data_IF_720573338668
#
_entry.id   IF_720573338668
#
_cell.length_a   1.000
_cell.length_b   1.000
_cell.length_c   1.000
_cell.angle_alpha   90.00
_cell.angle_beta   90.00
_cell.angle_gamma   90.00
#
_symmetry.space_group_name_H-M   'P 1'
#
loop_
_entity.id
_entity.type
_entity.pdbx_description
1 polymer ?
#
# COMPACT_ATOMS: atom_id res chain seq x y z
N UNK A 1 -54.26 0.19 12.77
CA UNK A 1 -53.34 1.32 11.96
C UNK A 1 -52.23 0.98 12.48
N UNK A 2 -51.36 0.29 11.73
CA UNK A 2 -49.83 -0.50 12.71
C UNK A 2 -48.52 0.15 11.68
N UNK A 3 -48.45 1.05 11.90
CA UNK A 3 -46.87 1.70 11.58
C UNK A 3 -46.23 1.04 11.09
N UNK A 4 -45.91 0.49 10.15
CA UNK A 4 -44.27 -0.08 9.92
C UNK A 4 -43.30 0.92 9.57
N UNK A 5 -42.63 0.76 10.35
CA UNK A 5 -41.05 1.44 10.18
C UNK A 5 -40.26 0.68 9.20
N UNK A 6 -40.29 1.51 7.83
CA UNK A 6 -39.15 0.54 7.71
C UNK A 6 -37.69 1.41 7.88
N UNK A 7 -36.79 0.53 8.39
CA UNK A 7 -35.29 0.76 8.86
C UNK A 7 -34.53 1.00 7.21
N UNK A 8 -34.26 1.79 6.86
CA UNK A 8 -32.76 1.65 5.88
C UNK A 8 -31.65 2.07 6.46
N UNK A 9 -31.32 0.01 6.29
CA UNK A 9 -30.02 -0.30 6.55
C UNK A 9 -29.19 0.26 4.98
N UNK A 10 -28.79 1.42 5.22
CA UNK A 10 -27.88 1.70 4.12
C UNK A 10 -26.37 0.44 4.82
N UNK A 11 -26.04 -0.27 3.77
CA UNK A 11 -24.92 -0.74 3.53
C UNK A 11 -23.49 0.08 3.32
N UNK A 12 -22.74 0.56 4.11
CA UNK A 12 -21.46 0.78 3.63
C UNK A 12 -20.66 -0.34 3.42
N UNK A 13 -21.02 -0.83 1.86
CA UNK A 13 -19.23 -1.16 1.57
C UNK A 13 -18.16 -0.55 1.42
N UNK A 14 -17.33 -0.79 2.87
CA UNK A 14 -16.46 -0.40 2.58
C UNK A 14 -15.49 -1.15 1.55
N UNK A 15 -15.16 0.14 0.40
CA UNK A 15 -14.42 -0.20 -0.40
C UNK A 15 -12.87 -0.90 0.31
N UNK A 16 -12.93 -1.89 1.02
CA UNK A 16 -11.26 -2.50 1.55
C UNK A 16 -10.58 -2.57 -0.22
N UNK A 17 -9.33 -2.14 -0.64
CA UNK A 17 -8.45 -2.37 -1.36
C UNK A 17 -8.35 -3.34 -1.69
N UNK A 18 -9.05 -4.21 -2.84
CA UNK A 18 -8.36 -5.51 -2.87
C UNK A 18 -7.02 -4.99 -3.39
N UNK A 19 -6.05 -5.42 -2.60
CA UNK A 19 -4.40 -5.45 -2.37
C UNK A 19 -4.49 -7.25 -3.16
N UNK A 20 -4.95 -7.03 -4.70
CA UNK A 20 -4.49 -8.11 -5.22
C UNK A 20 -3.09 -8.22 -6.06
N UNK A 21 -2.61 -8.68 -6.24
CA UNK A 21 -0.88 -8.66 -7.00
C UNK A 21 -1.05 -7.54 -8.02
N UNK A 22 0.20 -6.94 -7.83
CA UNK A 22 0.26 -5.86 -9.36
C UNK A 22 -0.33 -5.04 -9.35
N UNK A 23 -0.87 -4.16 -8.83
CA UNK A 23 -1.35 -2.73 -9.28
C UNK A 23 -0.68 -1.67 -9.57
N UNK A 24 -0.26 -2.34 -10.84
CA UNK A 24 0.93 -0.69 -11.37
C UNK A 24 0.12 0.85 -11.14
N UNK A 25 0.77 1.29 -10.00
CA UNK A 25 0.58 2.29 -9.75
C UNK A 25 1.27 3.07 -11.18
N UNK A 26 0.22 4.40 -11.35
CA UNK A 26 1.22 5.03 -12.46
C UNK A 26 2.43 5.44 -11.17
N UNK A 27 3.49 5.14 -11.50
CA UNK A 27 4.58 5.61 -10.94
C UNK A 27 4.86 7.18 -11.68
N UNK A 28 5.44 8.19 -10.94
CA UNK A 28 5.84 9.68 -11.96
C UNK A 28 6.57 9.52 -12.58
N UNK A 29 7.68 8.56 -12.43
CA UNK A 29 8.57 8.03 -13.21
C UNK A 29 9.23 6.75 -13.00
N UNK A 30 9.04 6.16 -14.54
CA UNK A 30 9.77 4.90 -14.32
C UNK A 30 10.65 4.82 -15.76
N UNK A 31 11.89 4.24 -15.27
CA UNK A 31 12.64 4.27 -16.42
C UNK A 31 12.58 5.56 -17.69
N UNK A 32 12.84 6.58 -16.78
CA UNK A 32 13.43 8.17 -17.25
C UNK A 32 11.37 8.46 -18.46
N UNK A 33 10.56 8.04 -18.08
CA UNK A 33 9.51 7.90 -18.80
C UNK A 33 8.64 9.40 -18.91
N UNK A 34 8.54 10.11 -17.80
CA UNK A 34 7.43 11.07 -17.71
C UNK A 34 8.70 12.44 -16.45
N UNK A 35 7.99 13.61 -16.43
CA UNK A 35 8.44 14.59 -15.24
C UNK A 35 7.35 15.43 -14.69
N UNK A 36 7.41 15.40 -13.46
CA UNK A 36 6.50 15.83 -12.35
C UNK A 36 7.13 16.90 -11.76
N UNK A 37 6.66 18.14 -11.45
CA UNK A 37 7.14 19.56 -10.67
C UNK A 37 5.73 19.44 -9.75
N UNK A 38 6.07 19.96 -8.17
CA UNK A 38 5.16 20.33 -7.77
C UNK A 38 5.58 21.35 -6.67
N UNK A 39 4.96 22.74 -6.09
CA UNK A 39 5.45 23.28 -4.96
C UNK A 39 4.79 23.34 -3.66
N UNK A 40 5.04 23.09 -2.78
CA UNK A 40 4.64 22.86 -1.26
C UNK A 40 4.29 24.39 -0.66
N UNK A 41 3.80 24.54 0.22
CA UNK A 41 2.86 26.16 0.62
C UNK A 41 4.84 26.68 1.33
N UNK A 42 5.29 25.79 1.55
CA UNK A 42 7.25 26.44 2.57
C UNK A 42 7.76 27.29 1.47
N UNK A 43 7.45 26.69 0.27
CA UNK A 43 8.55 27.59 -1.23
C UNK A 43 9.18 26.11 -1.24
N UNK A 44 9.27 25.08 -0.65
CA UNK A 44 9.64 23.87 -1.22
C UNK A 44 9.21 22.87 -2.26
N UNK A 45 9.73 22.63 -3.80
CA UNK A 45 9.40 22.28 -4.58
C UNK A 45 10.48 20.92 -5.11
N UNK A 46 9.19 19.62 -5.41
CA UNK A 46 9.95 18.28 -5.32
C UNK A 46 9.15 18.45 -7.12
N UNK A 47 10.84 18.37 -7.71
CA UNK A 47 10.77 17.82 -9.24
C UNK A 47 11.11 16.10 -9.16
N UNK A 48 10.47 15.55 -9.90
CA UNK A 48 11.15 13.76 -10.61
C UNK A 48 10.88 14.35 -11.68
N UNK A 49 11.87 13.13 -12.26
CA UNK A 49 11.88 12.90 -14.00
C UNK A 49 13.50 12.40 -14.78
N UNK A 50 13.13 12.32 -15.75
CA UNK A 50 14.68 11.62 -16.32
C UNK A 50 15.75 12.31 -16.00
N UNK A 51 16.79 11.21 -15.57
CA UNK A 51 18.41 12.07 -15.61
C UNK A 51 19.20 12.79 -16.67
N UNK A 52 19.44 14.33 -16.35
CA UNK A 52 20.07 14.67 -17.49
C UNK A 52 21.35 14.88 -17.98
N UNK A 53 21.85 14.27 -17.10
CA UNK A 53 23.53 13.69 -16.96
C UNK A 53 24.13 12.62 -17.09
N UNK A 54 23.18 11.56 -17.42
CA UNK A 54 24.10 10.48 -18.10
C UNK A 54 24.53 10.32 -19.80
N UNK A 55 25.53 9.88 -20.47
CA UNK A 55 25.70 9.90 -21.87
C UNK A 55 25.66 8.17 -22.19
N UNK A 56 24.73 7.62 -20.82
CA UNK A 56 24.69 5.49 -20.89
C UNK A 56 23.19 5.29 -20.43
N UNK A 57 22.88 6.59 -19.66
CA UNK A 57 21.36 6.25 -19.16
C UNK A 57 20.13 6.99 -19.74
N UNK A 58 19.57 6.88 -20.80
CA UNK A 58 17.99 7.50 -21.34
C UNK A 58 16.82 6.69 -20.45
N UNK A 59 17.33 5.93 -19.50
CA UNK A 59 16.25 5.17 -18.98
C UNK A 59 16.44 5.52 -17.21
N UNK A 60 16.87 6.17 -16.59
CA UNK A 60 17.03 6.32 -15.21
C UNK A 60 16.14 7.68 -14.43
N UNK A 61 15.49 7.70 -13.75
CA UNK A 61 15.03 8.76 -13.09
C UNK A 61 16.01 9.31 -11.97
N UNK A 62 15.26 10.68 -11.56
CA UNK A 62 16.02 11.22 -10.77
C UNK A 62 15.10 12.33 -9.98
N UNK A 63 15.06 12.42 -8.81
CA UNK A 63 13.97 13.34 -7.99
C UNK A 63 14.88 14.25 -6.79
N UNK A 64 14.57 15.68 -7.03
CA UNK A 64 15.44 16.63 -5.85
C UNK A 64 13.81 17.23 -5.25
N UNK A 65 14.43 17.50 -4.22
CA UNK A 65 13.86 18.75 -3.35
C UNK A 65 14.69 19.83 -3.43
N UNK A 66 14.11 21.10 -4.09
CA UNK A 66 14.31 22.67 -3.96
C UNK A 66 13.85 23.49 -2.98
N UNK A 67 14.91 24.65 -2.54
CA UNK A 67 14.24 25.68 -1.53
C UNK A 67 15.34 26.99 -1.63
N UNK A 68 14.54 27.95 -2.10
CA UNK A 68 15.82 29.09 -2.40
C UNK A 68 16.89 28.48 -3.38
N UNK A 69 18.08 28.57 -2.75
CA UNK A 69 18.68 28.30 -4.02
C UNK A 69 19.47 27.01 -3.90
N UNK A 70 18.96 26.27 -2.89
CA UNK A 70 19.31 25.32 -2.46
C UNK A 70 18.81 23.85 -2.84
N UNK A 71 19.18 22.64 -3.46
CA UNK A 71 18.86 21.46 -3.84
C UNK A 71 18.78 20.14 -2.85
N UNK A 72 18.33 18.96 -2.60
CA UNK A 72 18.90 18.01 -2.42
C UNK A 72 17.97 17.11 -3.38
N UNK A 73 19.26 16.33 -3.35
CA UNK A 73 18.61 15.06 -4.88
C UNK A 73 17.97 13.53 -3.24
N UNK A 74 17.37 13.37 -3.76
CA UNK A 74 16.13 12.30 -3.17
C UNK A 74 17.09 10.97 -3.56
N UNK A 75 16.75 10.97 -5.30
CA UNK A 75 17.54 9.62 -5.59
C UNK A 75 18.21 10.21 -7.03
N UNK A 76 18.87 9.03 -7.71
CA UNK A 76 19.60 9.87 -9.25
C UNK A 76 20.27 8.02 -9.64
N UNK A 77 19.19 7.93 -10.87
CA UNK A 77 20.47 6.88 -11.53
C UNK A 77 19.40 5.37 -11.39
N UNK A 78 18.21 5.64 -10.88
CA UNK A 78 17.27 4.12 -10.60
C UNK A 78 16.03 4.54 -11.07
N UNK A 79 15.43 2.83 -11.70
CA UNK A 79 14.40 2.55 -12.50
C UNK A 79 12.97 3.23 -12.10
N UNK A 80 13.32 3.22 -11.27
CA UNK A 80 11.41 3.71 -10.18
C UNK A 80 11.83 4.95 -9.28
N UNK A 81 11.00 5.84 -9.49
CA UNK A 81 10.67 7.06 -8.17
C UNK A 81 9.66 7.61 -8.26
N UNK A 82 8.88 7.25 -7.44
CA UNK A 82 7.63 7.86 -7.19
C UNK A 82 7.04 8.94 -6.29
N UNK A 83 5.95 9.62 -6.17
CA UNK A 83 6.01 10.26 -4.36
C UNK A 83 4.71 9.85 -4.05
N UNK A 84 5.00 9.74 -2.69
CA UNK A 84 3.16 8.72 -2.22
C UNK A 84 2.94 10.00 -1.26
N UNK A 85 3.29 10.41 -0.60
CA UNK A 85 2.71 11.90 0.02
C UNK A 85 3.55 13.36 0.06
N UNK A 86 3.17 14.14 -0.46
CA UNK A 86 3.31 15.52 -0.50
C UNK A 86 2.58 16.85 0.31
N UNK A 87 2.96 16.96 1.35
CA UNK A 87 2.42 18.15 2.50
C UNK A 87 1.51 17.94 3.22
N UNK A 88 1.37 16.35 3.60
CA UNK A 88 1.09 15.47 4.52
C UNK A 88 1.70 16.36 6.02
N UNK A 89 0.62 16.27 6.74
CA UNK A 89 1.33 16.72 8.01
C UNK A 89 0.85 15.28 9.25
N UNK A 90 2.82 14.64 9.31
CA UNK A 90 2.37 13.56 10.42
C UNK A 90 2.44 14.14 11.60
N UNK A 91 2.61 14.78 12.18
CA UNK A 91 2.84 15.69 13.58
C UNK A 91 2.34 17.43 13.51
N UNK A 92 2.01 17.56 14.18
CA UNK A 92 1.47 19.17 14.05
C UNK A 92 2.48 20.21 13.44
N UNK A 93 2.42 20.79 12.34
CA UNK A 93 3.10 21.28 12.09
C UNK A 93 4.73 20.93 11.51
N UNK A 94 4.42 19.59 11.06
CA UNK A 94 5.86 18.93 10.81
C UNK A 94 5.25 18.13 9.17
N UNK A 95 4.70 19.02 8.24
CA UNK A 95 5.12 18.98 6.96
C UNK A 95 6.03 18.02 6.07
N UNK A 96 5.22 16.77 5.81
CA UNK A 96 6.48 15.63 4.99
C UNK A 96 6.15 16.06 3.37
N UNK A 97 7.06 15.10 2.82
CA UNK A 97 7.21 14.49 1.34
C UNK A 97 7.66 12.68 1.87
N UNK A 98 6.69 12.20 0.90
CA UNK A 98 7.21 10.39 1.15
C UNK A 98 7.58 9.86 -0.15
N UNK A 99 9.05 9.27 -1.10
CA UNK A 99 8.91 8.86 -1.79
C UNK A 99 9.50 7.37 -2.20
N UNK A 100 8.85 6.59 -3.01
CA UNK A 100 9.04 5.37 -3.16
C UNK A 100 10.01 5.08 -4.50
N UNK A 101 11.36 4.68 -4.11
CA UNK A 101 12.32 4.04 -5.00
C UNK A 101 12.37 2.62 -5.12
N UNK A 102 12.90 2.45 -6.32
CA UNK A 102 13.88 0.77 -6.70
C UNK A 102 14.48 1.33 -7.05
N UNK A 103 16.12 0.00 -7.00
CA UNK A 103 16.86 0.31 -7.07
C UNK A 103 17.35 -0.54 -8.67
N UNK A 104 16.39 -2.18 -8.75
CA UNK A 104 16.10 -2.28 -9.71
C UNK A 104 14.73 -2.78 -10.63
N UNK A 105 14.10 -3.01 -11.32
CA UNK A 105 13.26 -4.05 -11.60
C UNK A 105 13.03 -5.25 -11.30
N UNK A 106 13.58 -5.92 -10.33
CA UNK A 106 13.02 -6.71 -9.40
C UNK A 106 11.99 -6.81 -8.68
N UNK A 107 10.66 -7.86 -8.50
CA UNK A 107 10.03 -7.93 -7.42
C UNK A 107 10.15 -7.72 -6.06
N UNK A 108 11.21 -7.69 -5.70
CA UNK A 108 11.53 -7.32 -4.74
C UNK A 108 12.76 -6.28 -4.48
N UNK A 109 13.38 -5.49 -3.46
CA UNK A 109 12.30 -4.92 -2.88
C UNK A 109 12.23 -3.22 -2.85
N UNK A 110 11.49 -2.72 -2.25
CA UNK A 110 11.39 -0.89 -2.53
C UNK A 110 11.75 -0.63 -1.35
N UNK A 111 12.53 1.04 -1.51
CA UNK A 111 12.64 1.94 -0.09
C UNK A 111 11.83 2.81 0.10
N UNK A 112 11.62 3.23 0.82
CA UNK A 112 10.17 4.54 1.56
C UNK A 112 11.19 5.43 2.20
N UNK A 113 11.13 6.88 1.59
CA UNK A 113 12.28 7.71 2.26
C UNK A 113 11.32 9.13 2.23
N UNK A 114 11.42 9.49 3.78
CA UNK A 114 10.20 10.27 4.16
C UNK A 114 11.21 11.95 4.47
N UNK A 115 10.54 12.79 3.97
CA UNK A 115 11.26 14.06 4.14
C UNK A 115 10.42 15.15 4.57
N UNK A 116 11.37 16.11 5.49
CA UNK A 116 10.49 17.30 6.47
C UNK A 116 10.39 18.33 4.88
N UNK A 117 9.56 18.62 4.65
CA UNK A 117 8.91 20.11 4.09
C UNK A 117 8.92 21.06 4.44
N UNK A 118 9.88 21.31 5.73
CA UNK A 118 10.30 22.42 6.77
C UNK A 118 11.34 23.70 5.84
N UNK A 119 11.64 24.98 6.25
CA UNK A 119 12.65 25.42 5.61
C UNK A 119 13.74 24.93 4.79
N UNK A 120 14.11 23.73 5.30
CA UNK A 120 15.15 23.20 5.24
C UNK A 120 14.73 21.63 4.80
N UNK A 121 14.38 21.04 3.82
CA UNK A 121 14.42 19.72 3.86
C UNK A 121 15.60 18.99 4.34
N UNK A 122 14.79 17.84 4.86
CA UNK A 122 16.11 16.87 5.24
C UNK A 122 15.05 15.42 5.03
N UNK A 123 16.13 14.25 5.08
CA UNK A 123 15.86 12.92 5.50
C UNK A 123 14.98 12.74 7.13
N UNK A 124 14.02 12.26 6.70
CA UNK A 124 13.48 11.76 8.43
C UNK A 124 14.17 10.27 8.75
N UNK A 125 13.20 9.57 7.72
CA UNK A 125 13.25 8.18 8.03
C UNK A 125 13.74 7.66 6.55
N UNK A 126 14.19 6.18 6.51
CA UNK A 126 14.09 5.21 5.40
C UNK A 126 13.52 3.93 6.07
N UNK A 127 12.70 3.63 5.05
CA UNK A 127 11.97 1.90 5.31
C UNK A 127 12.50 1.31 4.10
N UNK A 128 12.91 -0.27 4.57
CA UNK A 128 13.38 -0.52 3.07
C UNK A 128 12.60 -2.11 3.72
N UNK A 129 12.68 -2.97 2.27
CA UNK A 129 12.21 -4.54 2.12
C UNK A 129 10.92 -4.83 1.84
N UNK A 130 10.20 -3.57 1.43
CA UNK A 130 8.57 -3.75 0.93
C UNK A 130 8.46 -3.91 -0.20
N UNK A 131 7.36 -4.64 -1.05
CA UNK A 131 7.39 -4.55 -2.16
C UNK A 131 6.27 -3.68 -2.54
N UNK A 132 5.89 -2.80 -2.08
CA UNK A 132 5.34 -1.77 -1.99
C UNK A 132 5.10 -0.87 -1.24
N UNK A 133 4.68 0.33 -0.96
CA UNK A 133 4.33 1.71 0.26
C UNK A 133 3.42 2.52 -0.30
N UNK A 134 2.04 2.38 0.33
CA UNK A 134 1.11 3.39 0.28
C UNK A 134 1.10 4.27 1.36
N UNK A 135 1.33 5.84 1.61
CA UNK A 135 0.25 6.19 2.53
C UNK A 135 -1.01 6.32 2.35
N UNK A 136 -2.05 6.22 3.57
CA UNK A 136 -3.57 6.27 3.80
C UNK A 136 -3.70 6.82 5.29
N UNK A 137 -4.93 7.78 5.56
CA UNK A 137 -5.41 7.50 6.15
C UNK A 137 -6.59 7.07 6.35
N UNK A 138 -6.52 5.82 6.47
CA UNK A 138 -7.57 4.61 6.35
C UNK A 138 -9.02 4.23 7.17
N UNK A 139 -9.09 5.37 8.36
CA UNK A 139 -10.05 5.08 9.25
C UNK A 139 -10.59 6.50 9.27
N UNK A 140 -9.98 7.36 8.89
CA UNK A 140 -10.54 9.08 8.72
C UNK A 140 -10.38 9.59 9.93
N UNK A 141 -9.41 8.85 10.90
CA UNK A 141 -9.06 9.65 12.05
C UNK A 141 -8.04 10.66 11.97
N UNK A 142 -7.43 11.20 11.17
CA UNK A 142 -6.39 12.49 10.89
C UNK A 142 -5.31 11.62 10.99
N UNK A 143 -4.89 10.42 11.75
CA UNK A 143 -3.57 10.12 11.45
C UNK A 143 -3.14 8.68 10.51
N UNK A 144 -1.98 9.61 9.82
CA UNK A 144 -2.08 8.51 8.50
C UNK A 144 -1.03 7.37 8.90
N UNK A 145 -1.31 6.14 8.16
CA UNK A 145 -0.47 4.89 8.36
C UNK A 145 0.02 4.78 6.52
N UNK A 146 1.51 3.80 7.16
CA UNK A 146 2.18 3.66 6.06
C UNK A 146 1.51 1.91 5.83
N UNK A 147 1.24 1.35 4.60
CA UNK A 147 0.71 0.34 4.08
C UNK A 147 2.26 -0.35 3.51
N UNK A 148 2.31 -1.38 3.93
CA UNK A 148 3.62 -2.30 2.89
C UNK A 148 3.49 -3.54 3.43
N UNK A 149 3.92 -4.40 2.72
CA UNK A 149 4.11 -5.68 2.94
C UNK A 149 5.61 -6.34 3.24
N UNK A 150 6.36 -7.54 3.38
CA UNK A 150 7.79 -7.61 4.43
C UNK A 150 8.32 -8.39 3.40
N UNK A 151 8.33 -8.35 2.35
CA UNK A 151 8.58 -9.20 0.68
C UNK A 151 9.99 -9.43 1.07
N UNK A 152 10.58 -8.51 1.75
CA UNK A 152 12.48 -8.93 2.00
C UNK A 152 12.73 -9.54 2.83
N UNK A 153 11.22 -10.44 3.61
CA UNK A 153 11.63 -11.67 4.70
C UNK A 153 11.51 -12.44 4.28
N UNK A 154 10.09 -12.61 3.28
CA UNK A 154 9.90 -13.83 2.68
C UNK A 154 10.46 -14.44 1.60
N UNK A 155 10.83 -13.88 0.71
CA UNK A 155 11.60 -13.70 -0.60
C UNK A 155 12.51 -15.10 -0.47
N UNK A 156 12.66 -16.39 -1.44
CA UNK A 156 12.96 -17.27 -0.94
C UNK A 156 12.98 -17.90 0.12
N UNK A 157 11.52 -17.48 0.43
CA UNK A 157 11.47 -18.26 2.30
C UNK A 157 10.87 -19.99 1.50
N UNK A 158 11.63 -20.61 2.28
CA UNK A 158 11.56 -22.41 2.29
C UNK A 158 11.62 -22.45 0.97
N UNK A 159 12.48 -22.12 -0.22
CA UNK A 159 11.96 -21.78 -1.62
C UNK A 159 11.00 -21.57 -2.41
N UNK A 160 10.40 -20.59 -1.67
CA UNK A 160 8.96 -20.17 -2.72
C UNK A 160 9.57 -18.71 -3.10
N UNK A 161 9.27 -18.54 -3.98
CA UNK A 161 9.12 -17.36 -5.06
C UNK A 161 8.14 -16.16 -4.38
N UNK A 162 8.34 -14.85 -4.58
CA UNK A 162 7.33 -13.78 -3.80
C UNK A 162 6.18 -13.99 -4.88
N UNK A 163 6.16 -14.26 -6.24
CA UNK A 163 5.12 -14.66 -6.68
C UNK A 163 4.40 -15.26 -6.66
N UNK A 164 4.69 -16.55 -6.20
CA UNK A 164 4.02 -17.93 -5.43
C UNK A 164 2.98 -17.83 -4.39
N UNK A 165 3.32 -16.41 -3.59
CA UNK A 165 2.43 -15.65 -2.76
C UNK A 165 1.34 -15.12 -2.71
N UNK A 166 0.72 -15.25 -2.50
CA UNK A 166 -0.91 -14.53 -2.98
C UNK A 166 -1.05 -13.58 -1.78
N UNK A 167 -0.52 -14.13 -0.81
CA UNK A 167 -0.48 -12.88 0.20
C UNK A 167 0.70 -12.77 1.31
N UNK A 168 1.41 -11.62 0.69
CA UNK A 168 2.80 -11.83 1.67
C UNK A 168 2.12 -11.05 2.73
N UNK A 169 3.04 -10.97 3.65
CA UNK A 169 2.98 -10.84 5.10
C UNK A 169 2.85 -8.88 5.28
N UNK A 170 1.37 -8.43 5.52
CA UNK A 170 0.99 -7.33 5.29
C UNK A 170 2.03 -6.18 6.67
N UNK A 171 2.40 -5.13 6.75
CA UNK A 171 2.24 -4.50 8.03
C UNK A 171 1.95 -3.11 7.44
N UNK A 172 1.19 -2.39 8.80
CA UNK A 172 0.19 -1.03 8.64
C UNK A 172 1.15 -0.42 9.78
N UNK A 173 2.42 0.77 9.11
CA UNK A 173 3.10 1.29 9.97
C UNK A 173 2.29 2.95 9.99
N UNK A 174 2.90 3.69 11.43
CA UNK A 174 2.62 4.58 11.59
C UNK A 174 4.16 5.54 11.86
N UNK A 175 4.22 6.89 11.29
CA UNK A 175 5.11 7.20 11.58
C UNK A 175 4.97 8.54 12.71
N UNK A 176 5.61 8.75 13.76
CA UNK A 176 5.32 9.58 15.06
C UNK A 176 6.57 9.69 15.44
N UNK A 177 6.95 11.57 15.70
CA UNK A 177 7.99 11.87 15.69
C UNK A 177 9.28 11.30 15.21
N UNK A 178 9.28 10.82 14.19
CA UNK A 178 10.66 9.98 13.42
C UNK A 178 10.30 8.76 14.07
N UNK A 179 9.65 8.14 15.18
CA UNK A 179 9.37 6.72 15.49
C UNK A 179 8.39 6.20 14.16
N UNK A 180 9.07 4.55 13.89
CA UNK A 180 8.11 3.87 12.69
C UNK A 180 7.73 3.29 14.12
N UNK A 181 6.25 2.93 13.79
CA UNK A 181 5.79 2.22 14.89
C UNK A 181 4.83 0.91 14.03
N UNK A 182 4.64 -0.32 14.60
CA UNK A 182 4.06 -0.95 13.94
C UNK A 182 2.55 -1.11 14.40
N UNK A 183 1.57 -0.29 13.87
CA UNK A 183 -0.16 -0.26 13.83
C UNK A 183 -0.68 -1.46 13.63
N UNK A 184 -0.22 -2.24 12.91
CA UNK A 184 -1.17 -3.49 11.96
C UNK A 184 -2.00 -4.09 12.91
N UNK A 185 -1.38 -4.05 14.82
CA UNK A 185 -2.87 -4.89 15.17
C UNK A 185 -4.08 -3.77 15.65
N UNK A 186 -4.25 -2.45 15.60
CA UNK A 186 -5.02 -1.82 14.65
C UNK A 186 -6.05 -2.06 13.68
N UNK A 187 -5.67 -2.44 12.94
CA UNK A 187 -6.11 -2.54 11.52
C UNK A 187 -6.93 -4.53 11.60
N UNK A 188 -7.39 -4.90 12.11
CA UNK A 188 -7.14 -6.60 12.72
C UNK A 188 -7.96 -7.15 11.32
N UNK A 189 -9.72 -6.29 11.06
CA UNK A 189 -10.46 -6.49 10.36
C UNK A 189 -9.82 -6.89 9.09
N UNK A 190 -8.75 -6.02 8.63
CA UNK A 190 -8.15 -6.58 7.05
C UNK A 190 -7.22 -7.97 7.23
N UNK A 191 -6.92 -8.51 8.48
CA UNK A 191 -6.25 -9.74 8.87
C UNK A 191 -7.02 -10.71 8.93
N UNK A 192 -8.28 -10.54 9.77
CA UNK A 192 -9.33 -11.18 9.39
C UNK A 192 -9.80 -12.10 8.20
N UNK A 193 -9.99 -10.72 7.07
CA UNK A 193 -10.48 -11.02 5.52
C UNK A 193 -9.39 -11.51 4.96
N UNK A 194 -7.94 -11.58 5.27
CA UNK A 194 -7.04 -12.38 4.49
C UNK A 194 -7.01 -13.61 5.18
N UNK A 195 -7.23 -13.71 6.08
CA UNK A 195 -7.14 -15.25 6.90
C UNK A 195 -8.82 -15.66 6.36
N UNK A 196 -9.63 -15.61 6.32
CA UNK A 196 -10.97 -15.58 5.68
C UNK A 196 -10.67 -16.45 4.26
N UNK A 197 -10.26 -15.52 3.17
CA UNK A 197 -9.67 -15.75 1.89
C UNK A 197 -9.10 -17.00 1.85
N UNK A 198 -8.34 -17.11 2.99
CA UNK A 198 -6.99 -17.74 2.21
C UNK A 198 -7.68 -19.52 3.03
N UNK A 199 -8.26 -19.35 4.27
CA UNK A 199 -8.84 -20.88 4.48
C UNK A 199 -10.24 -21.18 3.65
N UNK A 200 -10.58 -20.33 3.04
CA UNK A 200 -11.63 -20.65 2.31
C UNK A 200 -11.13 -21.45 0.92
N UNK A 201 -9.83 -21.09 0.65
CA UNK A 201 -9.09 -21.78 -0.70
C UNK A 201 -8.53 -23.30 -0.12
N UNK A 202 -8.37 -23.38 0.69
CA UNK A 202 -7.62 -24.77 1.48
C UNK A 202 -8.64 -25.72 1.07
N UNK A 203 -7.57 -26.78 0.02
CA UNK A 203 -8.65 -27.99 -0.29
C UNK A 203 -7.95 -29.04 1.10
N UNK A 204 -9.29 -29.23 1.75
CA UNK A 204 -9.38 -30.55 2.94
C UNK A 204 -8.45 -31.68 3.05
N UNK A 205 -8.19 -32.42 1.74
CA UNK A 205 -7.91 -33.43 1.71
C UNK A 205 -6.39 -32.98 0.87
N UNK A 206 -5.87 -32.31 0.33
CA UNK A 206 -4.84 -31.69 0.46
C UNK A 206 -4.51 -31.29 1.21
N UNK A 207 -5.28 -30.51 2.23
CA UNK A 207 -4.74 -30.53 3.91
C UNK A 207 -4.22 -31.61 4.43
N UNK A 208 -4.81 -32.75 4.72
CA UNK A 208 -4.29 -33.73 5.28
C UNK A 208 -3.01 -34.68 4.81
N UNK A 209 -2.49 -34.33 3.11
CA UNK A 209 -1.89 -35.13 2.71
C UNK A 209 -0.62 -34.37 2.86
N UNK A 210 -1.16 -32.79 2.92
CA UNK A 210 0.69 -32.49 3.69
C UNK A 210 0.87 -32.35 4.93
N UNK A 211 -0.27 -32.43 5.91
CA UNK A 211 -0.24 -32.80 7.02
C UNK A 211 0.69 -33.94 7.27
N UNK A 212 0.59 -35.03 5.92
CA UNK A 212 1.28 -35.83 6.26
C UNK A 212 2.73 -36.32 6.20
N UNK A 213 3.20 -35.06 4.95
CA UNK A 213 4.28 -35.01 4.53
C UNK A 213 5.32 -34.95 5.14
N UNK A 214 6.60 -34.43 5.13
CA UNK A 214 7.98 -34.12 5.90
C UNK A 214 7.86 -32.23 5.71
N UNK A 215 6.63 -31.55 5.63
CA UNK A 215 6.57 -29.96 4.98
C UNK A 215 7.96 -29.56 4.53
N UNK A 216 8.71 -30.50 3.62
CA UNK A 216 9.68 -29.82 2.96
C UNK A 216 10.04 -29.69 1.86
N UNK A 217 8.34 -30.73 1.30
CA UNK A 217 8.41 -30.79 -0.02
C UNK A 217 9.73 -30.89 -1.59
N UNK A 218 10.59 -31.44 -0.82
CA UNK A 218 12.12 -31.67 -1.87
C UNK A 218 11.18 -32.80 -3.03
N UNK A 219 11.65 -32.50 -4.25
CA UNK A 219 11.75 -32.89 -5.18
C UNK A 219 13.08 -33.84 -5.33
N UNK A 220 13.05 -35.23 -5.63
CA UNK A 220 13.96 -35.47 -6.47
C UNK A 220 14.64 -34.99 -7.68
N UNK A 221 15.72 -35.24 -7.93
CA UNK A 221 15.75 -34.83 -9.85
C UNK A 221 15.16 -36.09 -10.62
N UNK A 222 15.14 -37.45 -9.78
CA UNK A 222 14.84 -38.36 -10.83
C UNK A 222 12.83 -38.75 -10.04
N UNK A 223 12.62 -37.28 -9.59
CA UNK A 223 11.15 -37.70 -9.44
C UNK A 223 10.01 -37.92 -10.45
N UNK A 224 9.34 -38.96 -10.39
CA UNK A 224 8.16 -38.66 -11.63
C UNK A 224 7.23 -37.72 -11.42
N UNK A 225 6.76 -37.61 -12.68
CA UNK A 225 5.75 -36.66 -13.68
C UNK A 225 5.11 -36.43 -12.22
N UNK A 226 4.13 -37.46 -12.23
CA UNK A 226 3.26 -37.66 -11.30
C UNK A 226 3.37 -37.57 -9.33
N UNK A 227 4.84 -37.74 -9.69
CA UNK A 227 4.83 -36.88 -8.20
C UNK A 227 5.12 -35.35 -8.23
N UNK A 228 5.95 -35.15 -8.90
CA UNK A 228 5.95 -33.48 -9.13
C UNK A 228 4.88 -32.56 -9.26
N UNK A 229 3.69 -32.95 -9.87
CA UNK A 229 2.34 -32.94 -10.02
C UNK A 229 1.73 -32.96 -8.54
N UNK A 230 2.30 -33.96 -7.37
CA UNK A 230 1.31 -34.20 -6.26
C UNK A 230 2.23 -32.80 -5.53
N UNK A 231 3.78 -32.99 -5.60
CA UNK A 231 4.29 -31.89 -4.68
C UNK A 231 3.82 -30.38 -5.10
N UNK A 232 3.68 -30.21 -6.32
CA UNK A 232 3.19 -28.76 -6.42
C UNK A 232 1.69 -28.39 -5.89
N UNK A 233 0.71 -29.14 -5.88
CA UNK A 233 -0.69 -29.13 -5.26
C UNK A 233 -0.34 -28.93 -3.94
N UNK A 234 0.41 -29.83 -3.16
CA UNK A 234 1.16 -29.93 -1.72
C UNK A 234 2.03 -28.35 -1.47
N UNK A 235 2.71 -27.82 -2.13
CA UNK A 235 3.36 -26.80 -1.84
C UNK A 235 2.25 -25.55 -2.03
N UNK A 236 0.93 -25.77 -2.60
CA UNK A 236 -0.24 -24.57 -2.58
C UNK A 236 -0.40 -24.59 -1.46
N UNK A 237 -1.28 -25.65 -0.69
CA UNK A 237 -1.24 -25.69 0.79
C UNK A 237 -0.15 -25.29 1.58
N UNK A 238 0.99 -25.60 1.26
CA UNK A 238 2.59 -24.84 2.21
C UNK A 238 2.37 -23.45 2.14
N UNK A 239 1.81 -23.03 1.23
CA UNK A 239 2.13 -21.37 1.19
C UNK A 239 0.59 -20.88 1.74
N UNK A 240 -0.55 -21.36 1.74
CA UNK A 240 -1.79 -21.01 2.59
C UNK A 240 -1.71 -21.38 4.05
N UNK A 241 -1.19 -22.21 4.29
CA UNK A 241 -0.74 -22.21 5.56
C UNK A 241 -0.07 -21.11 6.19
N UNK A 242 1.30 -21.10 5.46
CA UNK A 242 2.22 -19.65 5.56
C UNK A 242 0.98 -18.69 5.85
N UNK A 243 0.77 -18.16 4.56
CA UNK A 243 -0.02 -16.72 4.56
C UNK A 243 -0.98 -16.56 6.23
N UNK A 244 -1.43 -17.95 6.39
CA UNK A 244 -2.72 -18.11 7.43
C UNK A 244 -1.52 -17.20 8.75
N UNK A 245 -0.42 -18.28 9.00
CA UNK A 245 0.32 -17.89 10.17
C UNK A 245 0.58 -16.77 10.19
N UNK A 246 1.28 -16.01 8.98
CA UNK A 246 1.74 -14.36 8.99
C UNK A 246 0.36 -13.92 9.38
N UNK A 247 -0.64 -13.85 8.55
CA UNK A 247 -1.62 -13.06 9.23
C UNK A 247 -1.87 -12.71 10.34
N UNK A 248 -2.17 -13.58 11.01
CA UNK A 248 -1.87 -13.61 12.61
C UNK A 248 -0.99 -13.13 13.19
N UNK A 249 0.25 -13.58 13.29
CA UNK A 249 1.35 -12.67 13.68
C UNK A 249 1.74 -11.37 13.42
N UNK A 250 1.78 -10.94 11.85
CA UNK A 250 1.98 -9.66 11.64
C UNK A 250 0.45 -9.01 12.20
N UNK A 251 -0.75 -9.45 12.36
CA UNK A 251 -1.61 -8.34 13.33
C UNK A 251 -1.37 -8.83 14.52
N UNK A 252 0.02 -9.00 15.44
CA UNK A 252 -0.23 -9.27 17.16
C UNK A 252 -0.68 -10.51 17.37
N UNK A 253 -1.31 -11.72 17.00
CA UNK A 253 -1.99 -12.75 17.16
C UNK A 253 -0.90 -13.90 17.41
N UNK A 254 -0.17 -13.71 18.02
CA UNK A 254 0.89 -14.59 17.94
C UNK A 254 0.21 -15.96 18.30
N UNK A 255 -0.53 -15.89 19.55
CA UNK A 255 -1.07 -17.40 19.93
C UNK A 255 -2.25 -17.86 18.87
N UNK A 256 -2.23 -17.39 17.97
CA UNK A 256 -3.28 -17.72 16.85
C UNK A 256 -2.09 -18.05 15.90
N UNK A 257 -1.44 -17.49 15.79
CA UNK A 257 -0.61 -17.95 14.77
C UNK A 257 0.56 -19.66 14.34
N UNK A 258 0.45 -19.51 16.10
CA UNK A 258 1.16 -21.23 16.64
C UNK A 258 0.22 -21.97 16.77
N UNK A 259 -0.96 -21.58 16.85
CA UNK A 259 -2.61 -22.34 16.58
C UNK A 259 -2.79 -23.24 15.45
N UNK A 260 -2.43 -22.12 14.34
CA UNK A 260 -3.10 -22.21 13.17
C UNK A 260 -1.60 -23.05 12.66
N UNK A 261 -0.64 -22.84 12.87
CA UNK A 261 0.64 -23.54 12.81
C UNK A 261 0.42 -25.44 13.00
N UNK A 262 -0.22 -25.32 14.03
CA UNK A 262 0.07 -26.63 14.69
C UNK A 262 -1.13 -27.40 13.75
N UNK A 263 -2.44 -26.69 13.73
CA UNK A 263 -3.91 -27.22 13.35
C UNK A 263 -3.12 -27.54 11.46
N UNK A 264 -2.36 -26.79 10.55
CA UNK A 264 -2.29 -26.96 9.30
C UNK A 264 -0.99 -27.55 8.92
N UNK A 265 0.03 -27.39 9.67
CA UNK A 265 1.41 -27.98 9.45
C UNK A 265 1.94 -29.37 9.81
N UNK A 266 2.63 -30.12 9.24
CA UNK A 266 3.18 -31.24 9.54
C UNK A 266 3.85 -31.26 11.40
N UNK A 267 3.17 -32.11 12.31
CA UNK A 267 3.74 -31.88 13.64
C UNK A 267 5.28 -32.01 13.50
N UNK A 268 5.74 -33.08 12.49
CA UNK A 268 7.51 -33.67 13.26
C UNK A 268 8.16 -32.30 12.99
N UNK A 269 7.47 -31.08 12.24
CA UNK A 269 7.80 -30.21 11.45
C UNK A 269 7.45 -28.61 11.92
N UNK A 270 7.36 -28.53 12.70
CA UNK A 270 6.79 -27.44 13.23
C UNK A 270 7.86 -26.35 14.01
N UNK A 271 8.38 -26.88 14.95
CA UNK A 271 9.50 -25.92 15.57
C UNK A 271 10.01 -25.43 14.44
N UNK A 272 10.97 -25.91 13.36
CA UNK A 272 12.21 -26.22 12.53
C UNK A 272 11.07 -24.75 11.58
N UNK A 273 9.98 -25.10 11.23
CA UNK A 273 9.36 -23.73 10.22
C UNK A 273 9.10 -22.61 11.74
N UNK A 274 8.98 -22.52 12.62
CA UNK A 274 8.38 -21.56 13.35
C UNK A 274 9.71 -20.75 13.54
N UNK A 275 11.14 -21.81 14.01
CA UNK A 275 11.87 -20.54 14.07
C UNK A 275 12.59 -20.16 12.87
N UNK A 276 11.84 -20.89 11.59
CA UNK A 276 12.65 -20.07 10.32
C UNK A 276 11.64 -18.36 10.43
N UNK A 277 10.22 -18.96 10.29
CA UNK A 277 9.36 -17.71 10.13
C UNK A 277 10.01 -16.88 11.15
N UNK A 278 10.52 -17.08 12.59
CA UNK A 278 10.76 -15.98 13.45
C UNK A 278 12.01 -15.49 12.91
N UNK A 279 12.88 -16.15 12.65
CA UNK A 279 14.39 -15.22 11.95
C UNK A 279 14.02 -14.57 10.55
N UNK A 280 12.81 -14.85 9.95
CA UNK A 280 12.51 -13.89 8.49
C UNK A 280 12.15 -12.67 9.23
N UNK A 281 11.14 -12.47 9.90
CA UNK A 281 10.56 -11.34 10.27
C UNK A 281 11.35 -10.99 10.96
N UNK A 282 12.64 -11.35 12.08
CA UNK A 282 13.50 -10.86 12.62
C UNK A 282 14.38 -9.61 11.32
N UNK A 283 14.25 -10.03 10.69
CA UNK A 283 15.43 -9.48 8.97
C UNK A 283 14.62 -8.62 8.69
N UNK A 284 13.39 -8.65 8.38
CA UNK A 284 12.42 -7.98 7.39
C UNK A 284 11.97 -6.16 8.48
N UNK A 285 10.82 -6.18 8.25
CA UNK A 285 10.85 -4.21 8.42
C UNK A 285 10.34 -4.00 10.15
N UNK A 286 10.26 -5.67 10.11
CA UNK A 286 10.39 -6.03 12.01
C UNK A 286 11.48 -5.25 13.04
N UNK A 287 12.61 -5.16 11.84
CA UNK A 287 13.85 -4.53 12.87
C UNK A 287 14.44 -3.30 12.48
N UNK A 288 13.57 -2.40 12.17
CA UNK A 288 13.58 -1.12 11.97
C UNK A 288 11.95 -0.37 12.72
N UNK A 289 11.79 -1.26 13.33
CA UNK A 289 9.99 -0.93 14.15
C UNK A 289 11.41 -0.11 15.32
N UNK A 290 10.81 1.07 15.83
CA UNK A 290 11.23 1.24 17.23
C UNK A 290 9.84 1.18 18.58
N UNK A 291 8.94 0.34 17.84
CA UNK A 291 7.82 -0.02 18.88
C UNK A 291 6.64 -0.49 18.38
N UNK A 292 5.46 -0.91 19.10
CA UNK A 292 4.30 -1.08 18.82
C UNK A 292 3.32 0.71 18.89
N UNK A 293 2.56 0.69 18.05
CA UNK A 293 1.57 2.01 18.45
C UNK A 293 1.06 1.62 19.20
N UNK A 294 0.55 2.36 20.58
CA UNK A 294 -0.68 1.93 21.38
C UNK A 294 -2.06 2.60 21.31
N UNK A 295 -2.52 1.54 20.07
CA UNK A 295 -3.72 2.34 19.58
C UNK A 295 -4.60 3.36 20.62
N UNK A 296 -5.11 4.73 19.81
CA UNK A 296 -5.78 5.48 20.25
C UNK A 296 -7.31 4.95 20.07
N UNK A 297 -8.21 5.52 20.89
CA UNK A 297 -9.51 4.95 20.62
C UNK A 297 -10.14 5.62 19.87
N UNK A 298 -10.30 4.70 18.22
CA UNK A 298 -10.75 5.34 17.11
C UNK A 298 -11.69 6.20 17.17
N UNK A 299 -11.70 7.75 17.08
CA UNK A 299 -12.75 8.67 16.62
C UNK A 299 -12.63 8.68 15.30
N UNK A 300 -13.47 8.19 14.75
CA UNK A 300 -14.24 8.11 13.00
C UNK A 300 -14.09 10.01 13.05
N UNK A 301 -13.32 10.54 12.13
CA UNK A 301 -13.47 12.49 11.97
C UNK A 301 -14.06 11.68 10.63
N UNK A 302 -15.41 12.53 10.61
CA UNK A 302 -16.20 12.73 9.27
C UNK A 302 -15.27 13.82 8.37
N UNK A 303 -15.27 13.72 7.28
CA UNK A 303 -14.75 14.33 6.45
C UNK A 303 -15.22 15.71 6.47
N UNK A 304 -14.29 16.80 6.41
CA UNK A 304 -14.56 18.23 6.35
C UNK A 304 -15.05 18.35 5.15
N UNK A 305 -15.90 19.14 5.15
CA UNK A 305 -16.42 20.19 4.02
C UNK A 305 -15.83 21.18 3.48
N UNK A 306 -15.69 21.73 2.56
CA UNK A 306 -14.70 23.28 2.37
C UNK A 306 -15.65 24.72 3.18
N UNK A 307 -14.79 24.84 3.94
CA UNK A 307 -14.64 25.69 5.07
C UNK A 307 -14.67 27.03 4.26
N UNK A 308 -14.78 28.09 4.88
CA UNK A 308 -13.52 29.55 4.45
C UNK A 308 -11.97 29.25 5.54
N UNK A 309 -12.63 28.59 6.61
CA UNK A 309 -11.24 28.12 7.45
C UNK A 309 -10.41 27.35 7.40
N UNK A 310 -10.66 26.19 5.80
CA UNK A 310 -10.26 25.18 5.77
C UNK A 310 -9.26 25.34 4.12
N UNK A 311 -7.89 25.01 4.09
CA UNK A 311 -7.39 25.18 3.14
C UNK A 311 -8.06 23.75 2.22
N UNK A 312 -8.72 24.11 0.74
CA UNK A 312 -9.07 22.94 0.06
C UNK A 312 -7.84 22.22 -0.33
N UNK A 313 -8.19 20.50 -0.27
CA UNK A 313 -7.23 19.93 -1.21
C UNK A 313 -6.73 20.09 -2.44
N UNK A 314 -5.25 19.97 -2.67
CA UNK A 314 -5.07 20.30 -4.69
C UNK A 314 -4.60 19.05 -5.19
N UNK A 315 -4.78 19.23 -6.21
CA UNK A 315 -4.73 18.32 -7.38
C UNK A 315 -3.57 18.22 -7.74
N UNK A 316 -2.25 17.06 -7.17
CA UNK A 316 -0.83 17.25 -7.90
C UNK A 316 -1.01 16.39 -9.17
N UNK A 317 -1.90 15.16 -9.27
CA UNK A 317 -2.07 14.41 -10.50
C UNK A 317 -3.23 13.69 -10.68
N UNK A 318 -4.10 14.35 -11.35
CA UNK A 318 -5.54 13.82 -11.76
C UNK A 318 -5.87 13.22 -13.53
N UNK A 319 -5.63 11.74 -13.60
CA UNK A 319 -5.92 11.64 -15.15
C UNK A 319 -6.98 10.59 -14.67
N UNK A 320 -7.13 10.75 -16.32
CA UNK A 320 -8.52 9.50 -16.40
C UNK A 320 -7.67 8.63 -17.46
N UNK A 321 -7.83 7.52 -16.79
CA UNK A 321 -7.12 5.98 -17.62
C UNK A 321 -8.20 5.79 -17.74
N UNK A 322 -8.23 4.75 -18.95
CA UNK A 322 -9.51 3.81 -19.70
C UNK A 322 -9.39 2.55 -19.08
N UNK A 323 -10.62 1.52 -18.23
CA UNK A 323 -10.10 0.38 -18.38
C UNK A 323 -9.60 -0.68 -19.04
N UNK A 324 -9.48 -1.77 -18.72
CA UNK A 324 -8.78 -2.48 -19.26
C UNK A 324 -9.70 -3.51 -20.53
N UNK A 325 -9.08 -3.02 -21.65
CA UNK A 325 -9.80 -3.70 -22.83
C UNK A 325 -11.09 -3.03 -23.21
N UNK A 326 -11.32 -1.23 -22.57
CA UNK A 326 -12.52 -0.35 -23.24
C UNK A 326 -11.07 0.76 -23.65
N UNK A 327 -10.24 0.65 -24.89
CA UNK A 327 -9.51 1.53 -25.30
C UNK A 327 -10.44 2.10 -26.44
N UNK A 328 -11.24 2.96 -25.48
CA UNK A 328 -11.45 4.35 -26.41
C UNK A 328 -12.00 6.05 -25.73
N UNK A 329 -11.90 6.84 -26.93
CA UNK A 329 -12.09 8.33 -25.69
C UNK A 329 -13.20 8.35 -25.40
N UNK A 330 -13.44 8.75 -24.22
CA UNK A 330 -14.78 9.18 -23.71
C UNK A 330 -15.25 10.61 -24.52
N UNK A 331 -16.35 10.24 -24.97
CA UNK A 331 -17.23 11.38 -25.71
C UNK A 331 -17.78 12.73 -24.77
N UNK A 332 -16.76 13.18 -23.67
CA UNK A 332 -17.17 13.98 -23.03
C UNK A 332 -15.75 15.30 -22.93
N UNK A 333 -15.94 16.25 -22.98
CA UNK A 333 -14.95 17.49 -22.77
C UNK A 333 -14.77 17.55 -21.50
N UNK A 334 -15.93 17.30 -19.96
CA UNK A 334 -15.23 17.82 -18.97
C UNK A 334 -16.28 16.68 -18.17
N UNK A 335 -15.87 16.21 -16.94
CA UNK A 335 -16.33 15.20 -16.35
C UNK A 335 -16.16 16.05 -14.93
N UNK A 336 -17.88 16.34 -14.17
CA UNK A 336 -17.72 16.77 -12.95
C UNK A 336 -18.11 15.67 -11.50
N UNK A 337 -17.24 15.99 -10.88
CA UNK A 337 -16.96 14.75 -9.87
C UNK A 337 -16.95 15.48 -8.05
N UNK A 338 -17.62 14.51 -7.64
CA UNK A 338 -17.46 14.64 -6.15
C UNK A 338 -16.40 13.50 -5.59
N UNK A 339 -15.64 13.91 -4.52
CA UNK A 339 -14.23 13.32 -4.10
C UNK A 339 -14.10 13.71 -2.69
N UNK A 340 -13.97 12.47 -1.78
CA UNK A 340 -13.28 12.74 -0.29
C UNK A 340 -11.85 12.03 -0.69
N UNK A 341 -11.25 13.64 -0.37
CA UNK A 341 -9.56 13.07 -0.12
C UNK A 341 -9.24 12.92 1.50
N UNK A 342 -8.32 11.58 1.66
CA UNK A 342 -8.14 11.74 3.04
C UNK A 342 -7.06 12.54 3.80
N UNK A 343 -6.40 12.36 4.81
CA UNK A 343 -5.29 13.18 5.24
C UNK A 343 -3.94 12.91 4.37
N UNK A 344 -3.81 11.87 4.14
CA UNK A 344 -2.61 12.04 3.08
C UNK A 344 -2.82 11.79 2.32
N UNK A 345 -3.79 12.85 1.41
CA UNK A 345 -3.72 12.99 -0.12
C UNK A 345 -4.35 12.22 -1.26
N UNK A 346 -4.83 11.00 -0.42
CA UNK A 346 -5.40 9.84 -0.99
C UNK A 346 -7.28 10.10 -1.70
N UNK A 347 -7.48 9.16 -2.32
CA UNK A 347 -8.92 9.29 -2.59
C UNK A 347 -9.39 8.37 -1.68
N UNK A 348 -10.52 8.63 -1.27
CA UNK A 348 -11.13 7.38 -0.58
C UNK A 348 -12.64 7.05 -0.92
N UNK A 349 -13.19 7.92 -1.96
CA UNK A 349 -14.51 7.94 -2.42
C UNK A 349 -14.42 8.61 -3.56
N UNK A 350 -14.77 8.78 -4.59
CA UNK A 350 -15.40 9.26 -6.37
C UNK A 350 -16.93 9.04 -6.23
N UNK A 351 -17.36 10.29 -6.79
CA UNK A 351 -18.77 9.75 -7.17
C UNK A 351 -19.11 10.89 -8.34
N UNK A 352 -19.08 10.18 -9.56
CA UNK A 352 -19.60 11.09 -10.93
C UNK A 352 -20.99 11.82 -11.13
N UNK A 353 -21.00 12.73 -10.98
CA UNK A 353 -21.47 13.77 -11.42
C UNK A 353 -22.54 13.26 -12.87
N UNK A 354 -23.47 12.17 -13.02
CA UNK A 354 -23.63 11.70 -14.30
C UNK A 354 -24.06 10.51 -14.40
N UNK A 355 -25.18 9.79 -15.11
CA UNK A 355 -25.65 8.34 -14.93
C UNK A 355 -25.34 7.52 -15.86
N UNK A 356 -24.04 7.21 -16.36
CA UNK A 356 -23.74 6.08 -16.86
C UNK A 356 -22.98 5.48 -16.50
N UNK A 357 -22.86 3.75 -16.07
CA UNK A 357 -21.82 3.09 -15.31
C UNK A 357 -20.30 2.99 -16.11
N UNK A 358 -20.33 3.47 -17.19
CA UNK A 358 -18.79 3.47 -18.04
C UNK A 358 -18.12 4.02 -17.48
N UNK A 359 -18.53 5.61 -17.15
CA UNK A 359 -17.95 6.52 -16.68
C UNK A 359 -17.73 6.54 -15.32
N UNK A 360 -18.27 5.69 -14.11
CA UNK A 360 -18.06 5.80 -12.85
C UNK A 360 -17.39 4.64 -13.03
N UNK A 361 -17.05 3.79 -13.81
CA UNK A 361 -15.79 3.08 -13.96
C UNK A 361 -14.60 3.51 -14.55
N UNK A 362 -14.52 4.29 -15.62
CA UNK A 362 -13.17 5.18 -15.64
C UNK A 362 -12.87 5.98 -14.60
N UNK A 363 -13.46 6.54 -13.75
CA UNK A 363 -13.50 7.38 -13.05
C UNK A 363 -12.94 6.85 -11.42
N UNK A 364 -13.60 5.55 -11.30
CA UNK A 364 -13.35 4.17 -9.82
C UNK A 364 -11.56 4.07 -10.62
N UNK A 365 -11.72 3.64 -11.55
CA UNK A 365 -10.27 2.75 -11.98
C UNK A 365 -9.36 4.12 -11.76
N UNK A 366 -9.64 5.44 -12.20
CA UNK A 366 -8.37 6.58 -12.21
C UNK A 366 -8.32 6.85 -10.63
N UNK A 367 -9.08 7.02 -9.88
CA UNK A 367 -9.06 7.91 -8.70
C UNK A 367 -8.44 6.87 -7.89
N UNK A 368 -8.20 6.03 -7.89
CA UNK A 368 -6.93 5.26 -6.75
C UNK A 368 -5.42 5.43 -7.28
N UNK A 369 -5.39 6.64 -8.76
CA UNK A 369 -4.19 6.56 -9.13
C UNK A 369 -3.55 8.41 -8.78
N UNK A 370 -4.78 8.91 -8.28
CA UNK A 370 -4.62 10.69 -8.03
C UNK A 370 -4.08 10.80 -7.50
N UNK A 371 -3.18 11.85 -6.86
CA UNK A 371 -2.31 12.30 -5.85
C UNK A 371 -2.43 13.80 -5.87
N UNK A 372 -2.92 13.90 -4.23
CA UNK A 372 -3.53 15.31 -3.86
C UNK A 372 -2.62 15.38 -2.60
N UNK A 373 -2.55 17.48 -2.74
CA UNK A 373 -1.97 17.69 -1.24
C UNK A 373 -3.21 18.18 -0.71
N UNK A 374 -2.95 17.13 0.72
CA UNK A 374 -4.21 17.23 1.37
C UNK A 374 -5.04 18.65 1.72
N UNK A 375 -6.40 18.19 2.22
CA UNK A 375 -6.93 19.82 2.90
C UNK A 375 -5.95 20.18 4.11
N UNK A 376 -6.28 21.43 4.63
CA UNK A 376 -5.23 21.70 5.60
C UNK A 376 -6.64 22.54 7.24
N UNK A 377 -6.49 22.10 8.00
CA UNK A 377 -7.09 23.00 9.42
C UNK A 377 -6.54 23.29 10.24
N UNK A 378 -6.05 24.66 10.88
CA UNK A 378 -5.31 24.92 11.91
C UNK A 378 -3.99 24.09 11.45
N UNK A 379 -3.37 24.07 10.61
CA UNK A 379 -2.22 23.82 9.80
C UNK A 379 -2.10 22.38 10.34
N UNK A 380 -3.25 21.30 10.02
CA UNK A 380 -3.18 20.14 9.96
C UNK A 380 -3.37 19.53 8.55
N UNK A 381 -2.90 18.82 8.26
CA UNK A 381 -3.42 17.73 7.16
C UNK A 381 -5.11 17.14 7.69
N UNK A 382 -5.95 17.20 6.84
CA UNK A 382 -7.57 17.00 7.50
C UNK A 382 -8.15 16.20 6.17
N UNK A 383 -9.11 14.96 6.26
CA UNK A 383 -9.78 14.62 5.23
C UNK A 383 -10.76 15.96 4.72
N UNK A 384 -11.19 15.79 3.52
CA UNK A 384 -11.86 16.62 2.86
C UNK A 384 -12.90 16.26 1.93
N UNK A 385 -13.71 16.50 1.08
CA UNK A 385 -14.74 17.13 0.38
C UNK A 385 -14.90 17.83 -0.67
N UNK A 386 -14.66 17.43 -1.59
CA UNK A 386 -14.38 18.34 -2.99
C UNK A 386 -15.24 18.11 -4.02
N UNK A 387 -15.31 19.09 -5.01
CA UNK A 387 -16.27 19.31 -6.27
C UNK A 387 -15.10 19.52 -6.70
N UNK A 388 -14.84 18.57 -8.28
CA UNK A 388 -14.18 18.70 -9.15
C UNK A 388 -14.44 18.61 -10.26
N UNK A 389 -13.81 19.14 -11.78
CA UNK A 389 -14.07 18.42 -12.88
C UNK A 389 -13.26 18.02 -13.56
N UNK A 390 -13.06 17.10 -14.42
CA UNK A 390 -11.59 16.50 -14.79
C UNK A 390 -11.45 16.24 -16.40
N UNK A 391 -10.67 16.56 -17.36
CA UNK A 391 -10.99 16.73 -18.39
C UNK A 391 -10.53 14.87 -19.23
N UNK A 392 -10.99 14.13 -19.97
CA UNK A 392 -10.45 12.70 -20.60
C UNK A 392 -9.77 12.85 -21.03
N UNK A 393 -8.95 14.49 -21.98
CA UNK A 393 -8.51 14.14 -22.90
C UNK A 393 -6.91 14.41 -22.39
N UNK A 394 -6.72 14.69 -21.09
CA UNK A 394 -5.27 15.17 -20.69
C UNK A 394 -4.53 13.85 -20.10
#
# INVERSE_FOLDING_TARGET
MTSVRVAWFVLMLALVPNISAAQVHDVLCRAGNSSFEASFRTGVTVSIGPQKDSEFSTRACQGTLSWGKQKLVIASGIPLLDLDMFGVDLSPGAPVAAFTTAKSNDACCMTYQTYSLNERPRLLRTITGGGFFEAADTDLDGDVEIWTDDSGAVDGFEGLALGEIDSVPTYVLRLDHNRLLDASSEFRGFFDDVIKRVRARVNPDLLRDFKASDGRLQASPDSPALELIRLNKLRAVKIQALEVVWAYLYSGREKEAWQSLAEMWPAGDQERIREKILKARARGIHAQLDGVSKGKLIKHRKPIFSQPEVKPATAILMRVYPPEGQEGPLDRKEIHIELVVDSAGKVRSVKPAGDTKLLEQYVQVSASRWKFIPAFKNDRSVASRMHTAISPLQ
#
